data_IF_371578261610
#
_entry.id   IF_371578261610
#
_cell.length_a   1.000
_cell.length_b   1.000
_cell.length_c   1.000
_cell.angle_alpha   90.00
_cell.angle_beta   90.00
_cell.angle_gamma   90.00
#
_symmetry.space_group_name_H-M   'P 1'
#
loop_
_entity.id
_entity.type
_entity.pdbx_description
1 polymer ?
#
# COMPACT_ATOMS: atom_id res chain seq x y z
N UNK A 1 -5.29 -27.68 -47.71
CA UNK A 1 -5.48 -26.27 -47.11
C UNK A 1 -5.75 -27.01 -46.09
N UNK A 2 -5.33 -27.96 -45.60
CA UNK A 2 -5.89 -28.15 -43.89
C UNK A 2 -4.92 -28.62 -42.84
N UNK A 3 -3.54 -28.00 -42.90
CA UNK A 3 -2.52 -27.97 -41.99
C UNK A 3 -2.01 -26.63 -41.70
N UNK A 4 -2.97 -25.22 -41.77
CA UNK A 4 -2.76 -23.92 -41.58
C UNK A 4 -3.82 -23.47 -40.31
N UNK A 5 -4.36 -24.70 -39.77
CA UNK A 5 -5.28 -24.17 -38.48
C UNK A 5 -4.88 -24.33 -37.01
N UNK A 6 -3.77 -25.60 -37.06
CA UNK A 6 -3.22 -25.72 -35.88
C UNK A 6 -2.16 -24.79 -35.43
N UNK A 7 -1.86 -23.78 -35.85
CA UNK A 7 -0.68 -23.03 -35.37
C UNK A 7 -1.45 -21.87 -35.02
N UNK A 8 -2.53 -21.16 -35.08
CA UNK A 8 -3.07 -20.16 -34.34
C UNK A 8 -4.05 -20.52 -33.12
N UNK A 9 -4.16 -21.84 -32.65
CA UNK A 9 -4.30 -22.36 -31.26
C UNK A 9 -3.23 -21.92 -30.36
N UNK A 10 -2.08 -21.96 -30.46
CA UNK A 10 -0.94 -21.73 -29.69
C UNK A 10 -0.57 -20.54 -28.99
N UNK A 11 -1.33 -19.42 -29.77
CA UNK A 11 -1.12 -18.31 -29.54
C UNK A 11 -2.07 -17.30 -28.64
N UNK A 12 -3.24 -18.18 -27.45
CA UNK A 12 -4.38 -17.61 -26.92
C UNK A 12 -4.32 -17.70 -25.96
N UNK A 13 -2.48 -17.32 -25.13
CA UNK A 13 -2.98 -18.08 -23.60
C UNK A 13 -1.69 -17.19 -22.83
N UNK A 14 -1.50 -15.85 -23.18
CA UNK A 14 -0.98 -15.28 -22.54
C UNK A 14 -1.04 -13.96 -21.62
N UNK A 15 -2.09 -14.42 -20.80
CA UNK A 15 -2.79 -14.11 -19.46
C UNK A 15 -1.32 -13.38 -18.65
N UNK A 16 -0.58 -12.37 -18.84
CA UNK A 16 0.74 -12.30 -18.46
C UNK A 16 -0.04 -11.45 -17.09
N UNK A 17 -0.83 -11.81 -16.15
CA UNK A 17 -1.13 -11.28 -14.52
C UNK A 17 0.38 -10.86 -14.54
N UNK A 18 0.01 -9.19 -14.85
CA UNK A 18 1.65 -8.33 -13.78
C UNK A 18 1.14 -7.88 -12.47
N UNK A 19 1.91 -8.80 -11.43
CA UNK A 19 1.46 -8.51 -10.06
C UNK A 19 1.77 -7.04 -9.65
N UNK A 20 1.02 -6.22 -9.06
CA UNK A 20 1.54 -4.77 -8.64
C UNK A 20 2.31 -4.90 -7.70
N UNK A 21 3.68 -4.61 -7.30
CA UNK A 21 4.58 -4.59 -6.24
C UNK A 21 5.11 -3.70 -6.10
N UNK A 22 5.48 -3.23 -4.92
CA UNK A 22 6.30 -1.99 -4.25
C UNK A 22 7.73 -2.24 -4.32
N UNK A 23 9.20 -1.67 -4.42
CA UNK A 23 9.61 -1.96 -3.30
C UNK A 23 9.70 -1.09 -1.50
N UNK A 24 8.52 -0.26 -1.55
CA UNK A 24 8.09 0.20 0.11
C UNK A 24 6.80 0.14 0.15
N UNK A 25 6.12 0.27 1.01
CA UNK A 25 4.76 0.40 1.63
C UNK A 25 4.11 1.92 0.73
N UNK A 26 3.29 1.64 -0.29
CA UNK A 26 2.76 2.81 -0.73
C UNK A 26 1.29 2.73 -0.26
N UNK A 27 0.93 4.19 0.32
CA UNK A 27 -0.09 4.07 0.71
C UNK A 27 -1.20 5.73 0.28
N UNK A 28 -2.34 4.82 -0.83
CA UNK A 28 -2.87 6.28 -1.79
C UNK A 28 -4.26 6.46 -1.13
N UNK A 29 -4.69 7.68 0.12
CA UNK A 29 -5.83 7.80 0.38
C UNK A 29 -6.60 8.48 -0.88
N UNK A 30 -7.48 7.74 -1.05
CA UNK A 30 -8.85 8.30 -1.77
C UNK A 30 -9.78 8.62 -0.77
N UNK A 31 -10.78 9.22 -1.37
CA UNK A 31 -12.01 10.10 -0.45
C UNK A 31 -12.97 9.14 -0.27
N UNK A 32 -13.05 7.67 -0.15
CA UNK A 32 -14.03 7.03 0.20
C UNK A 32 -12.94 5.71 0.80
N UNK A 33 -11.80 5.51 0.64
CA UNK A 33 -10.46 4.60 1.02
C UNK A 33 -9.83 4.54 0.59
N UNK A 34 -8.30 3.59 1.28
CA UNK A 34 -7.43 3.80 1.51
C UNK A 34 -6.80 2.73 0.15
N UNK A 35 -6.56 3.03 -0.95
CA UNK A 35 -5.11 1.67 -1.40
C UNK A 35 -4.02 1.54 -0.81
N UNK A 36 -3.51 0.00 -0.44
CA UNK A 36 -2.33 -0.16 0.35
C UNK A 36 -1.67 -1.09 -0.58
N UNK A 37 0.00 -0.77 -1.30
CA UNK A 37 0.46 -1.36 -2.31
C UNK A 37 1.93 -1.85 -1.56
N UNK A 38 2.26 -2.99 -0.62
CA UNK A 38 2.86 -3.32 0.27
C UNK A 38 4.49 -4.01 -0.27
N UNK A 39 5.26 -4.12 -0.11
CA UNK A 39 6.67 -4.96 -0.90
C UNK A 39 6.59 -6.16 -0.37
N UNK A 40 7.07 -7.37 -1.51
CA UNK A 40 6.99 -8.36 -1.23
C UNK A 40 7.72 -8.81 -0.04
N UNK A 41 8.35 -8.61 0.73
CA UNK A 41 9.28 -8.72 1.64
C UNK A 41 9.80 -7.92 2.63
N UNK A 42 10.26 -7.97 3.94
CA UNK A 42 10.81 -6.97 4.66
C UNK A 42 12.61 -6.89 3.94
N UNK A 43 12.66 -5.71 3.97
CA UNK A 43 14.48 -4.91 4.11
C UNK A 43 14.31 -4.10 4.93
N UNK A 44 15.40 -3.82 5.51
CA UNK A 44 16.20 -2.71 6.38
C UNK A 44 15.88 -1.24 5.77
N UNK A 45 15.08 -0.34 6.43
CA UNK A 45 14.85 0.98 5.74
C UNK A 45 14.11 1.20 4.89
N UNK A 46 13.01 0.12 5.50
CA UNK A 46 11.37 -0.16 4.72
C UNK A 46 11.42 1.22 4.92
N UNK A 47 10.36 1.78 3.92
CA UNK A 47 10.01 3.22 4.26
C UNK A 47 8.28 3.20 3.34
N UNK A 48 7.64 3.96 4.02
CA UNK A 48 5.86 3.78 3.76
C UNK A 48 5.74 5.54 3.06
N UNK A 49 5.52 5.27 2.11
CA UNK A 49 5.06 6.66 1.08
C UNK A 49 2.93 6.95 1.10
N UNK A 50 2.97 7.80 2.20
CA UNK A 50 1.28 8.06 2.26
C UNK A 50 1.28 9.12 0.69
N UNK A 51 0.37 8.89 -0.03
CA UNK A 51 -0.14 9.92 -0.90
C UNK A 51 -1.18 10.08 -0.70
N UNK A 52 -1.90 11.62 -0.63
CA UNK A 52 -2.80 11.84 -0.43
C UNK A 52 -3.76 12.58 -1.40
N UNK A 53 -4.75 11.64 -2.25
CA UNK A 53 -5.64 12.19 -3.43
C UNK A 53 -6.90 12.39 -3.10
N UNK A 54 -6.96 12.75 -1.88
CA UNK A 54 -8.49 13.08 -1.64
C UNK A 54 -8.12 14.57 -1.06
N UNK A 55 -10.04 15.59 -1.64
CA UNK A 55 -9.62 17.04 -1.11
C UNK A 55 -9.27 17.84 -0.27
N UNK A 56 -9.22 16.91 1.12
CA UNK A 56 -8.98 17.27 2.85
C UNK A 56 -7.45 17.32 2.83
N UNK A 57 -6.98 17.95 4.09
CA UNK A 57 -5.50 17.31 5.15
C UNK A 57 -5.31 16.30 5.11
N UNK A 58 -5.14 15.57 5.67
CA UNK A 58 -4.80 14.14 6.39
C UNK A 58 -4.14 14.53 7.45
N UNK A 59 -4.19 13.92 8.92
CA UNK A 59 -3.90 14.19 9.78
C UNK A 59 -3.46 12.92 10.30
N UNK A 60 -2.24 12.01 11.23
CA UNK A 60 -2.20 10.97 11.85
C UNK A 60 -0.79 10.57 12.15
N UNK A 61 -0.81 9.45 12.60
CA UNK A 61 0.47 9.12 13.32
C UNK A 61 0.60 7.66 12.49
N UNK A 62 1.88 7.73 13.02
CA UNK A 62 2.35 5.72 12.39
C UNK A 62 2.79 5.08 13.79
N UNK A 63 2.84 3.99 13.89
CA UNK A 63 3.28 3.40 14.90
C UNK A 63 3.61 1.68 14.03
N UNK A 64 4.54 1.02 15.06
CA UNK A 64 5.44 0.07 14.64
C UNK A 64 6.02 -0.84 15.81
N UNK A 65 6.20 -2.00 15.34
CA UNK A 65 6.45 -2.99 16.24
C UNK A 65 5.04 -3.61 16.80
N UNK A 66 5.58 -4.60 17.72
CA UNK A 66 4.51 -5.31 18.74
C UNK A 66 4.01 -4.55 19.56
N UNK A 67 4.76 -3.45 20.30
CA UNK A 67 4.37 -2.39 20.97
C UNK A 67 3.99 -1.49 21.25
N UNK A 68 3.32 -1.24 19.69
CA UNK A 68 2.92 -0.54 18.65
C UNK A 68 3.81 1.04 19.02
N UNK A 69 4.83 1.24 18.67
CA UNK A 69 5.49 2.50 19.38
C UNK A 69 5.26 3.54 18.21
N UNK A 70 5.06 4.49 18.75
CA UNK A 70 4.87 5.86 18.17
C UNK A 70 6.37 6.18 17.00
N UNK A 71 6.21 5.85 15.95
CA UNK A 71 6.70 6.26 14.77
C UNK A 71 6.97 7.71 14.48
N UNK A 72 5.52 8.54 14.03
CA UNK A 72 5.93 9.75 13.64
C UNK A 72 4.30 10.43 13.84
N UNK A 73 4.03 11.26 13.56
CA UNK A 73 2.88 12.24 13.68
C UNK A 73 3.16 12.67 11.98
N UNK A 74 2.05 12.93 10.99
CA UNK A 74 2.14 13.58 9.86
C UNK A 74 0.59 14.83 9.79
N UNK A 75 1.02 15.29 8.92
CA UNK A 75 0.07 16.09 8.32
C UNK A 75 0.06 16.24 7.01
N UNK A 76 -0.57 15.58 5.89
CA UNK A 76 -0.34 15.41 3.89
C UNK A 76 -1.30 16.30 3.88
N UNK A 77 -1.08 17.35 2.90
CA UNK A 77 -1.71 18.26 1.86
C UNK A 77 -2.47 17.44 1.20
N UNK A 78 -3.78 17.58 0.55
CA UNK A 78 -4.31 17.35 -0.61
C UNK A 78 -3.57 17.33 -1.95
N UNK A 79 -2.90 16.31 -2.56
CA UNK A 79 -2.41 16.10 -3.80
C UNK A 79 -0.95 16.18 -3.32
N UNK A 80 -0.33 16.43 -2.15
CA UNK A 80 0.88 15.81 -1.49
C UNK A 80 1.31 14.50 -1.33
N UNK A 81 2.52 14.43 -1.24
CA UNK A 81 2.81 12.93 -0.58
C UNK A 81 3.74 13.15 0.81
N UNK A 82 3.93 12.19 1.74
CA UNK A 82 5.07 12.44 2.69
C UNK A 82 5.37 10.70 2.68
N UNK A 83 6.88 10.98 2.95
CA UNK A 83 7.92 9.28 2.87
C UNK A 83 8.33 9.29 4.12
N UNK A 84 8.34 7.96 5.10
CA UNK A 84 8.44 7.85 6.26
C UNK A 84 8.75 6.56 6.68
N UNK A 85 10.34 6.72 7.01
CA UNK A 85 11.05 5.17 7.36
C UNK A 85 10.01 4.94 8.94
N UNK A 86 9.96 3.93 8.72
CA UNK A 86 9.13 2.93 9.66
C UNK A 86 10.25 2.07 10.64
N UNK A 87 11.41 2.31 10.53
CA UNK A 87 12.70 1.54 11.85
C UNK A 87 12.53 -0.10 11.84
N UNK A 88 11.55 -0.47 10.96
CA UNK A 88 10.79 -2.06 11.07
C UNK A 88 12.44 -2.73 11.49
N UNK A 89 12.29 -4.15 12.50
CA UNK A 89 13.04 -4.71 12.54
C UNK A 89 12.20 -6.06 11.93
N UNK A 90 13.00 -7.21 11.82
CA UNK A 90 12.73 -7.94 11.21
C UNK A 90 11.91 -8.51 11.63
N UNK A 91 10.64 -9.33 10.73
CA UNK A 91 9.27 -9.53 11.78
C UNK A 91 8.04 -9.05 12.19
N UNK A 92 8.69 -7.32 12.10
CA UNK A 92 7.41 -6.40 12.81
C UNK A 92 7.05 -5.98 11.52
N UNK A 93 5.94 -5.33 12.06
CA UNK A 93 4.59 -5.01 11.08
C UNK A 93 4.24 -3.29 11.86
N UNK A 94 3.52 -2.14 10.76
CA UNK A 94 3.35 -1.13 10.90
C UNK A 94 1.95 -0.85 10.86
N UNK A 95 1.51 0.19 11.57
CA UNK A 95 0.08 0.37 11.55
C UNK A 95 0.14 2.30 11.14
N UNK A 96 -0.74 2.35 9.85
CA UNK A 96 -1.04 4.06 9.99
C UNK A 96 -2.63 4.07 10.62
N UNK A 97 -2.35 5.16 11.76
CA UNK A 97 -3.71 5.64 12.39
C UNK A 97 -4.16 6.99 11.90
N UNK A 98 -4.83 7.08 10.77
CA UNK A 98 -5.60 8.66 10.44
C UNK A 98 -5.99 9.25 11.52
N UNK A 99 -6.15 9.86 11.93
CA UNK A 99 -6.54 10.89 12.94
C UNK A 99 -7.77 11.63 12.35
N UNK A 100 -7.65 12.55 11.21
CA UNK A 100 -8.33 13.04 10.58
C UNK A 100 -8.02 13.70 8.84
N UNK A 101 -9.45 13.22 8.26
CA UNK A 101 -10.71 12.71 8.51
C UNK A 101 -10.44 11.02 9.25
N UNK A 102 -11.48 10.54 10.41
CA UNK A 102 -11.35 9.35 10.63
C UNK A 102 -11.61 8.04 10.20
N UNK A 103 -10.65 7.40 9.71
CA UNK A 103 -10.98 6.17 9.05
C UNK A 103 -10.26 4.73 9.61
N UNK A 104 -10.20 3.59 8.94
CA UNK A 104 -10.45 2.66 9.95
C UNK A 104 -8.30 2.76 9.72
N UNK A 105 -8.06 2.06 10.59
CA UNK A 105 -6.49 1.94 10.58
C UNK A 105 -5.86 0.78 9.86
N UNK A 106 -4.39 1.33 9.15
CA UNK A 106 -3.75 0.61 7.88
C UNK A 106 -3.01 0.02 8.39
N UNK A 107 -3.26 -1.13 8.52
CA UNK A 107 -2.04 -2.22 9.30
C UNK A 107 -1.22 -2.73 7.74
N UNK A 108 0.16 -2.57 7.70
CA UNK A 108 1.14 -2.39 6.59
C UNK A 108 1.74 -3.72 6.94
N UNK A 109 1.22 -5.07 5.89
CA UNK A 109 1.17 -6.26 5.31
C UNK A 109 2.43 -6.52 4.40
N UNK A 110 3.16 -6.72 4.75
CA UNK A 110 4.44 -7.54 3.74
C UNK A 110 3.95 -9.32 2.78
N UNK A 111 4.36 -8.88 1.59
CA UNK A 111 3.83 -10.17 0.74
C UNK A 111 2.55 -10.05 0.71
N UNK A 112 1.48 -9.09 0.89
CA UNK A 112 0.11 -9.01 0.54
C UNK A 112 0.28 -8.11 -1.03
N UNK A 113 -0.58 -9.09 -1.58
CA UNK A 113 -1.41 -8.08 -3.11
C UNK A 113 -2.24 -7.13 -2.31
N UNK A 114 -1.88 -5.98 -3.41
CA UNK A 114 -2.55 -4.81 -3.14
C UNK A 114 -4.11 -5.01 -3.06
N UNK A 115 -4.42 -4.31 -1.78
CA UNK A 115 -5.52 -4.30 -0.96
C UNK A 115 -6.58 -2.85 -0.73
N UNK A 116 -7.33 -2.54 -0.28
CA UNK A 116 -8.10 -1.79 -0.38
C UNK A 116 -9.05 -1.72 1.17
N UNK A 117 -8.95 -0.37 2.24
CA UNK A 117 -9.84 -0.24 3.24
C UNK A 117 -10.94 0.72 3.58
N UNK A 118 -11.93 -0.17 3.79
CA UNK A 118 -13.31 1.34 3.42
C UNK A 118 -13.27 2.49 4.73
N UNK A 119 -14.10 3.39 4.24
CA UNK A 119 -14.10 4.12 5.08
C UNK A 119 -14.52 3.45 6.28
N UNK A 120 -14.26 4.05 7.74
CA UNK A 120 -15.05 3.70 8.81
C UNK A 120 -16.47 4.33 8.44
N UNK A 121 -17.44 3.24 9.16
CA UNK A 121 -19.03 3.24 8.84
C UNK A 121 -19.46 3.67 10.10
#
# INVERSE_FOLDING_TARGET
MRKLIFLTFLLGFNSVFSMESSESFVVTANDDHFKVVGPVGWKQGTNMTLQNKTLVTIYGEIRAGQEQRKVTSFSVKPGAFVSVDLELKKGESAILIPLSPSFQEVQLEFGRRPYEIPPQR
#
